data_IF_096307142223
#
_entry.id   IF_096307142223
#
_cell.length_a   1.000
_cell.length_b   1.000
_cell.length_c   1.000
_cell.angle_alpha   90.00
_cell.angle_beta   90.00
_cell.angle_gamma   90.00
#
_symmetry.space_group_name_H-M   'P 1'
#
loop_
_entity.id
_entity.type
_entity.pdbx_description
1 polymer ?
#
# COMPACT_ATOMS: atom_id res chain seq x y z
N UNK A 1 -8.57 -34.77 10.52
CA UNK A 1 -7.87 -34.01 9.74
C UNK A 1 -7.88 -32.66 9.61
N UNK A 2 -7.19 -31.18 9.83
CA UNK A 2 -7.19 -30.15 9.67
C UNK A 2 -6.93 -29.75 8.43
N UNK A 3 -8.17 -29.79 7.39
CA UNK A 3 -8.22 -28.66 6.21
C UNK A 3 -8.51 -27.36 5.94
N UNK A 4 -7.95 -26.52 5.53
CA UNK A 4 -8.12 -25.31 5.20
C UNK A 4 -8.80 -24.68 3.34
N UNK A 5 -9.34 -23.99 3.31
CA UNK A 5 -9.90 -23.64 2.02
C UNK A 5 -9.50 -22.15 2.12
N UNK A 6 -9.11 -21.87 0.78
CA UNK A 6 -8.41 -20.51 0.76
C UNK A 6 -9.20 -20.22 -0.97
N UNK A 7 -10.12 -18.95 -0.93
CA UNK A 7 -10.42 -18.56 -2.10
C UNK A 7 -9.86 -17.19 -2.18
N UNK A 8 -9.27 -16.91 -2.81
CA UNK A 8 -8.03 -15.45 -3.43
C UNK A 8 -9.12 -14.85 -4.19
N UNK A 9 -9.71 -14.23 -4.46
CA UNK A 9 -10.14 -13.21 -5.04
C UNK A 9 -9.31 -11.99 -5.80
N UNK A 10 -9.68 -11.56 -6.58
CA UNK A 10 -9.02 -10.22 -7.31
C UNK A 10 -9.60 -9.27 -6.00
N UNK A 11 -10.92 -9.00 -6.04
CA UNK A 11 -11.43 -8.38 -4.98
C UNK A 11 -11.76 -8.33 -3.46
N UNK A 12 -12.29 -9.66 -3.52
CA UNK A 12 -12.54 -9.88 -2.09
C UNK A 12 -11.60 -11.36 -1.63
N UNK A 13 -11.39 -11.61 -0.82
CA UNK A 13 -10.51 -12.92 -0.36
C UNK A 13 -11.42 -13.93 0.59
N UNK A 14 -11.58 -15.08 0.68
CA UNK A 14 -12.34 -15.57 2.14
C UNK A 14 -11.41 -17.12 2.41
N UNK A 15 -11.62 -17.22 3.92
CA UNK A 15 -10.95 -18.60 4.22
C UNK A 15 -11.95 -19.45 4.91
N UNK A 16 -11.95 -20.96 4.60
CA UNK A 16 -12.84 -21.96 5.23
C UNK A 16 -11.95 -23.11 6.40
N UNK A 17 -12.47 -23.40 7.16
CA UNK A 17 -11.34 -24.50 8.13
C UNK A 17 -12.67 -25.79 8.22
N UNK A 18 -12.10 -26.61 8.02
CA UNK A 18 -12.92 -28.53 7.95
C UNK A 18 -12.23 -28.92 8.89
N UNK A 19 -13.18 -29.35 10.15
CA UNK A 19 -12.45 -29.43 11.15
C UNK A 19 -12.11 -31.59 11.34
N UNK A 20 -12.86 -32.13 9.86
CA UNK A 20 -13.24 -33.13 9.83
C UNK A 20 -14.80 -34.37 10.16
N UNK A 21 -15.49 -32.98 11.14
CA UNK A 21 -17.00 -32.76 10.50
C UNK A 21 -18.07 -31.34 10.43
N UNK A 22 -17.38 -30.22 10.31
CA UNK A 22 -17.92 -29.24 9.77
C UNK A 22 -17.18 -28.45 9.03
N UNK A 23 -17.57 -27.11 8.71
CA UNK A 23 -17.00 -26.67 7.77
C UNK A 23 -17.77 -25.31 8.04
N UNK A 24 -16.38 -24.10 8.54
CA UNK A 24 -16.96 -23.02 9.05
C UNK A 24 -15.76 -22.01 8.21
N UNK A 25 -16.85 -20.73 7.95
CA UNK A 25 -15.65 -19.33 8.02
C UNK A 25 -14.47 -19.12 8.99
N UNK A 26 -13.93 -18.20 8.35
CA UNK A 26 -12.64 -18.13 9.49
C UNK A 26 -13.00 -15.97 9.20
N UNK A 27 -13.08 -15.47 10.38
CA UNK A 27 -13.63 -14.38 10.43
C UNK A 27 -12.31 -13.52 10.02
N UNK A 28 -11.47 -13.42 9.33
CA UNK A 28 -10.00 -13.28 8.77
C UNK A 28 -10.26 -11.29 8.24
N UNK A 29 -11.08 -10.58 8.64
CA UNK A 29 -11.32 -9.06 8.53
C UNK A 29 -12.14 -8.33 9.12
N UNK A 30 -11.92 -8.46 10.83
CA UNK A 30 -13.05 -8.28 12.02
C UNK A 30 -13.50 -6.85 11.62
N UNK A 31 -12.81 -5.87 11.34
CA UNK A 31 -13.05 -4.42 11.04
C UNK A 31 -13.73 -4.18 9.37
N UNK A 32 -14.28 -5.14 8.61
CA UNK A 32 -14.66 -5.05 7.60
C UNK A 32 -16.31 -5.32 7.84
N UNK A 33 -16.99 -4.77 6.80
CA UNK A 33 -18.01 -5.06 7.09
C UNK A 33 -19.24 -6.64 7.03
N UNK A 34 -18.15 -7.70 6.74
CA UNK A 34 -18.53 -9.00 6.46
C UNK A 34 -17.34 -9.47 7.33
N UNK A 35 -17.01 -9.78 8.48
CA UNK A 35 -15.82 -10.26 9.22
C UNK A 35 -14.87 -11.42 8.37
N UNK A 36 -16.18 -12.15 8.06
CA UNK A 36 -15.71 -13.55 7.24
C UNK A 36 -15.37 -13.28 5.20
N UNK A 37 -15.29 -12.03 4.83
CA UNK A 37 -14.94 -11.47 3.44
C UNK A 37 -14.27 -10.47 3.22
N UNK A 38 -12.75 -11.09 3.37
CA UNK A 38 -11.53 -9.56 3.24
C UNK A 38 -11.76 -9.10 1.76
N UNK A 39 -11.36 -7.26 1.92
CA UNK A 39 -11.02 -7.00 0.55
C UNK A 39 -9.56 -7.67 0.36
N UNK A 40 -9.16 -7.50 -1.29
CA UNK A 40 -8.03 -8.12 -1.85
C UNK A 40 -7.21 -6.94 -1.70
N UNK A 41 -6.77 -6.65 -0.95
CA UNK A 41 -5.94 -5.52 -0.64
C UNK A 41 -4.67 -5.35 0.54
N UNK A 42 -3.69 -5.03 0.10
CA UNK A 42 -2.66 -5.22 1.01
C UNK A 42 -1.71 -3.46 0.97
N UNK A 43 -2.16 -2.59 1.87
CA UNK A 43 -1.19 -1.19 2.03
C UNK A 43 -0.27 -1.42 2.91
N UNK A 44 0.94 -1.05 1.97
CA UNK A 44 2.44 -0.72 2.70
C UNK A 44 2.41 0.64 2.55
N UNK A 45 2.62 1.07 3.80
CA UNK A 45 3.18 2.71 3.96
C UNK A 45 4.05 2.86 3.57
N UNK A 46 4.53 4.14 4.31
CA UNK A 46 6.34 4.44 3.54
C UNK A 46 7.10 4.64 4.62
N UNK A 47 6.85 4.10 5.81
CA UNK A 47 7.64 3.23 6.70
C UNK A 47 7.74 2.32 6.64
N UNK A 48 7.08 1.23 5.83
CA UNK A 48 7.09 -0.48 5.16
C UNK A 48 6.13 -0.68 6.32
N UNK A 49 5.04 -0.16 7.40
CA UNK A 49 4.22 -1.02 7.82
C UNK A 49 3.17 -1.58 6.98
N UNK A 50 3.00 -2.32 7.23
CA UNK A 50 2.07 -3.61 6.35
C UNK A 50 0.59 -3.60 6.91
N UNK A 51 -0.70 -3.09 6.62
CA UNK A 51 -2.16 -3.12 6.71
C UNK A 51 -2.53 -4.13 5.74
N UNK A 52 -3.95 -4.90 5.66
CA UNK A 52 -4.80 -5.63 5.04
C UNK A 52 -6.19 -5.65 5.07
N UNK A 53 -6.98 -5.79 4.11
CA UNK A 53 -8.32 -5.94 4.05
C UNK A 53 -9.11 -4.45 4.25
N UNK A 54 -9.94 -4.11 5.15
CA UNK A 54 -10.60 -3.14 5.44
C UNK A 54 -9.93 -2.29 5.99
N UNK A 55 -8.92 -2.39 7.19
CA UNK A 55 -7.83 -1.41 7.65
C UNK A 55 -7.03 -1.01 6.85
N UNK A 56 -6.43 -1.52 5.91
CA UNK A 56 -5.67 -1.04 4.42
C UNK A 56 -6.44 -0.50 3.43
N UNK A 57 -7.52 -0.28 3.73
CA UNK A 57 -8.75 0.04 2.34
C UNK A 57 -8.50 1.90 3.37
N UNK A 58 -9.08 1.50 4.74
CA UNK A 58 -9.05 3.26 5.85
C UNK A 58 -7.63 3.62 5.57
N UNK A 59 -6.74 2.82 5.97
CA UNK A 59 -5.66 3.82 5.71
C UNK A 59 -4.86 4.68 4.70
N UNK A 60 -5.33 3.79 3.57
CA UNK A 60 -4.65 4.18 2.16
C UNK A 60 -6.01 5.42 1.97
N UNK A 61 -7.30 5.41 2.26
CA UNK A 61 -7.93 6.64 2.26
C UNK A 61 -7.23 7.90 2.92
N UNK A 62 -7.65 7.48 4.45
CA UNK A 62 -6.81 8.72 4.97
C UNK A 62 -5.51 9.08 4.85
N UNK A 63 -4.98 8.46 4.31
CA UNK A 63 -3.08 8.97 4.08
C UNK A 63 -3.29 9.48 2.66
N UNK A 64 -4.38 9.36 1.55
CA UNK A 64 -4.24 9.61 0.09
C UNK A 64 -5.22 10.26 -0.42
N UNK A 65 -6.48 10.56 0.32
CA UNK A 65 -8.00 11.94 0.39
C UNK A 65 -7.46 12.99 0.81
N UNK A 66 -7.36 13.35 -0.51
CA UNK A 66 -7.54 15.05 -0.32
C UNK A 66 -5.67 15.88 -0.18
N UNK A 67 -4.62 14.90 -0.10
CA UNK A 67 -3.14 15.26 -0.31
C UNK A 67 -2.99 15.87 -1.74
N UNK A 68 -2.69 17.40 -1.58
CA UNK A 68 -2.37 17.85 -2.39
C UNK A 68 -0.96 16.78 -3.11
N UNK A 69 -0.81 16.38 -4.41
CA UNK A 69 0.09 15.68 -4.58
C UNK A 69 1.45 16.43 -5.39
N UNK A 70 2.21 16.57 -4.95
CA UNK A 70 3.93 17.49 -5.32
C UNK A 70 4.50 16.18 -5.70
N UNK A 71 4.89 16.48 -6.68
CA UNK A 71 6.23 15.39 -7.00
C UNK A 71 7.65 16.06 -7.19
N UNK A 72 8.88 15.28 -6.56
CA UNK A 72 10.00 15.86 -6.73
C UNK A 72 10.75 14.94 -7.44
N UNK A 73 12.21 15.07 -7.75
CA UNK A 73 12.56 14.53 -8.51
C UNK A 73 14.11 14.01 -8.10
N UNK A 74 13.77 12.71 -7.47
CA UNK A 74 14.71 12.41 -6.67
C UNK A 74 15.40 11.17 -7.41
N UNK A 75 16.81 10.88 -6.82
CA UNK A 75 17.93 10.22 -7.16
C UNK A 75 17.60 8.51 -6.28
N UNK A 76 17.26 7.93 -7.08
CA UNK A 76 16.64 6.38 -6.40
C UNK A 76 17.07 5.54 -6.43
N UNK A 77 18.82 5.56 -7.33
CA UNK A 77 19.74 4.70 -7.27
C UNK A 77 20.37 4.96 -8.23
N UNK A 78 21.43 4.02 -8.87
CA UNK A 78 22.26 3.79 -10.04
C UNK A 78 21.80 2.45 -10.78
N UNK A 79 21.98 2.89 -12.58
CA UNK A 79 21.72 1.39 -13.33
C UNK A 79 23.11 1.43 -13.75
N UNK A 80 23.30 0.38 -13.93
CA UNK A 80 24.76 -0.29 -14.33
C UNK A 80 24.58 -1.10 -15.64
N UNK A 81 24.68 -0.43 -16.85
CA UNK A 81 24.90 -1.45 -18.06
C UNK A 81 26.48 -1.51 -18.56
N UNK A 82 26.43 -2.80 -18.43
CA UNK A 82 27.69 -3.42 -19.06
C UNK A 82 27.83 -3.29 -20.88
N UNK A 83 28.32 -2.87 -21.36
CA UNK A 83 28.80 -3.00 -22.87
C UNK A 83 29.80 -3.20 -23.87
N UNK A 84 29.70 -4.44 -24.42
CA UNK A 84 30.73 -5.13 -25.22
C UNK A 84 31.81 -4.36 -25.04
N UNK A 85 31.88 -3.12 -25.83
CA UNK A 85 33.17 -2.51 -26.59
C UNK A 85 33.49 -1.40 -25.44
N UNK A 86 32.56 -0.75 -24.47
CA UNK A 86 32.75 0.41 -23.84
C UNK A 86 32.96 0.12 -22.10
N UNK A 87 32.75 -1.17 -22.10
CA UNK A 87 33.15 -1.49 -20.52
C UNK A 87 31.42 -1.08 -20.14
N UNK A 88 31.85 -1.33 -18.27
CA UNK A 88 30.50 -1.06 -17.86
C UNK A 88 30.58 0.47 -17.07
N UNK A 89 29.10 1.22 -17.68
CA UNK A 89 28.78 2.40 -17.14
C UNK A 89 27.72 2.62 -16.08
N UNK A 90 27.96 3.09 -15.33
CA UNK A 90 27.36 3.72 -13.94
C UNK A 90 26.38 4.83 -14.49
N UNK A 91 25.01 5.00 -14.15
CA UNK A 91 24.65 6.05 -14.20
C UNK A 91 23.22 6.40 -13.45
N UNK A 92 23.39 7.70 -12.94
CA UNK A 92 22.11 7.97 -11.81
C UNK A 92 20.62 8.10 -12.30
N UNK A 93 19.95 6.95 -11.27
CA UNK A 93 18.73 7.39 -11.94
C UNK A 93 17.32 7.76 -10.93
N UNK A 94 16.96 8.71 -11.37
CA UNK A 94 16.09 9.65 -10.80
C UNK A 94 14.71 8.91 -11.57
N UNK A 95 13.52 9.44 -10.09
CA UNK A 95 11.92 9.25 -10.23
C UNK A 95 11.77 10.55 -9.80
N UNK A 96 10.46 10.73 -10.38
CA UNK A 96 9.07 11.42 -9.90
C UNK A 96 8.62 10.59 -8.38
N UNK A 97 8.98 11.27 -7.54
CA UNK A 97 8.86 10.43 -5.95
C UNK A 97 7.75 11.78 -5.24
N UNK A 98 6.56 11.12 -5.79
CA UNK A 98 5.37 12.03 -4.61
C UNK A 98 6.03 12.28 -3.23
N UNK A 99 6.12 14.12 -2.65
CA UNK A 99 6.39 14.46 -1.28
C UNK A 99 5.35 14.52 -0.54
N UNK A 100 5.01 13.82 0.68
CA UNK A 100 4.33 14.77 1.79
C UNK A 100 4.59 16.02 2.19
N UNK A 101 3.82 17.05 1.96
CA UNK A 101 3.79 18.36 2.78
C UNK A 101 3.68 18.17 4.31
N UNK A 102 4.56 18.79 4.64
CA UNK A 102 4.68 18.92 5.97
C UNK A 102 3.79 19.96 6.15
N UNK A 103 2.58 19.63 7.25
CA UNK A 103 1.11 20.67 8.13
C UNK A 103 1.95 21.47 8.28
N UNK A 104 2.86 22.77 7.77
CA UNK A 104 3.25 24.23 8.46
C UNK A 104 3.33 25.18 7.31
N UNK A 105 2.32 25.87 7.91
CA UNK A 105 2.29 27.27 7.43
C UNK A 105 1.19 27.39 6.59
N UNK A 106 0.04 27.28 6.60
CA UNK A 106 -1.54 28.24 5.96
C UNK A 106 -1.20 29.04 6.96
N UNK A 107 -0.60 30.48 6.87
CA UNK A 107 -0.84 31.52 7.07
C UNK A 107 -1.85 32.74 6.58
N UNK A 108 -2.38 32.78 7.27
CA UNK A 108 -3.65 33.48 6.45
C UNK A 108 -3.22 34.98 5.53
N UNK A 109 -3.87 35.91 4.42
CA UNK A 109 -3.39 36.75 3.96
C UNK A 109 -3.44 37.76 5.15
N UNK A 110 -2.63 38.61 5.80
CA UNK A 110 -3.31 39.73 6.89
C UNK A 110 -4.02 40.93 5.53
N UNK A 111 -4.93 41.26 6.26
CA UNK A 111 -5.52 42.09 4.85
C UNK A 111 -4.89 43.52 5.40
N UNK A 112 -4.31 43.94 4.51
CA UNK A 112 -3.74 45.47 4.61
C UNK A 112 -4.99 46.62 4.07
N UNK A 113 -5.33 47.33 5.42
CA UNK A 113 -6.48 48.77 4.86
C UNK A 113 -5.26 49.89 4.91
#
# INVERSE_FOLDING_TARGET
>A
MLSVGIDFGTTNSSVAVYDGASVRLLPIDPEGRNPHVMRSLIYIDRTGSISYGEKALDLYLEQNTGRAVRYEMRKVGTIEMVFAEVGTMVKDAYALIDILMSRGGCSSPSSAS
#
